data_IF_378934786343
#
_entry.id   IF_378934786343
#
_cell.length_a   1.000
_cell.length_b   1.000
_cell.length_c   1.000
_cell.angle_alpha   90.00
_cell.angle_beta   90.00
_cell.angle_gamma   90.00
#
_symmetry.space_group_name_H-M   'P 1'
#
loop_
_entity.id
_entity.type
_entity.pdbx_description
1 polymer ?
#
# COMPACT_ATOMS: atom_id res chain seq x y z
N UNK A 1 29.21 -0.27 21.84
CA UNK A 1 27.53 -0.36 21.71
C UNK A 1 27.14 0.97 20.82
N UNK A 2 26.48 0.89 19.80
CA UNK A 2 26.47 2.14 19.16
C UNK A 2 24.12 1.86 19.69
N UNK A 3 24.52 3.11 20.29
CA UNK A 3 22.43 3.43 20.44
C UNK A 3 21.97 3.63 19.03
N UNK A 4 21.14 3.15 18.57
CA UNK A 4 20.30 3.56 17.27
C UNK A 4 20.34 5.17 18.18
N UNK A 5 20.21 6.31 17.13
CA UNK A 5 19.47 7.20 16.80
C UNK A 5 18.22 7.58 16.71
N UNK A 6 17.42 7.90 17.52
CA UNK A 6 15.52 7.76 17.25
C UNK A 6 15.61 8.64 16.14
N UNK A 7 14.79 8.13 14.88
CA UNK A 7 14.56 9.06 13.84
C UNK A 7 13.47 9.68 14.36
N UNK A 8 14.00 11.17 14.00
CA UNK A 8 13.22 12.19 14.20
C UNK A 8 11.70 11.98 13.52
N UNK A 9 10.62 11.18 13.64
CA UNK A 9 9.14 11.24 13.11
C UNK A 9 8.95 12.32 12.93
N UNK A 10 8.65 13.13 11.72
CA UNK A 10 8.36 14.45 11.73
C UNK A 10 6.66 14.41 11.62
N UNK A 11 6.11 14.38 13.19
CA UNK A 11 4.41 14.37 13.37
C UNK A 11 4.07 14.85 12.03
N UNK A 12 3.75 16.33 12.06
CA UNK A 12 3.58 17.17 10.83
C UNK A 12 3.32 16.52 9.05
N UNK A 13 4.34 15.49 9.33
CA UNK A 13 4.88 15.09 7.89
C UNK A 13 3.14 14.19 7.67
N UNK A 14 3.29 13.09 8.66
CA UNK A 14 1.98 12.04 9.11
C UNK A 14 0.91 12.64 8.84
N UNK A 15 0.72 13.71 9.81
CA UNK A 15 -0.69 14.70 9.91
C UNK A 15 -1.00 15.17 7.62
N UNK A 16 -0.34 15.62 7.17
CA UNK A 16 -0.58 16.08 5.96
C UNK A 16 -0.68 14.97 5.10
N UNK A 17 0.29 13.94 4.91
CA UNK A 17 -0.17 12.81 4.27
C UNK A 17 -1.47 12.04 5.10
N UNK A 18 -1.99 12.27 5.71
CA UNK A 18 -3.18 11.41 6.49
C UNK A 18 -4.34 12.63 5.73
N UNK A 19 -4.31 13.92 6.01
CA UNK A 19 -5.18 14.94 5.49
C UNK A 19 -5.18 14.19 3.74
N UNK A 20 -4.34 14.23 3.00
CA UNK A 20 -4.49 13.70 1.55
C UNK A 20 -4.85 12.18 1.45
N UNK A 21 -4.34 10.86 2.27
CA UNK A 21 -4.94 9.65 2.62
C UNK A 21 -6.43 9.88 2.32
N UNK A 22 -7.14 10.61 3.58
CA UNK A 22 -8.47 10.76 3.42
C UNK A 22 -9.27 11.40 2.66
N UNK A 23 -8.75 12.14 1.45
CA UNK A 23 -9.14 12.37 0.19
C UNK A 23 -8.98 11.64 -0.86
N UNK A 24 -8.89 10.41 -0.51
CA UNK A 24 -9.35 9.18 -1.35
C UNK A 24 -9.96 8.12 -0.36
N UNK A 25 -9.95 7.91 1.10
CA UNK A 25 -10.90 6.63 1.58
C UNK A 25 -11.68 7.29 2.03
N UNK A 26 -12.16 8.59 1.76
CA UNK A 26 -13.70 8.70 2.09
C UNK A 26 -14.80 8.14 0.79
N UNK A 27 -14.09 7.85 0.13
CA UNK A 27 -14.70 7.47 -1.31
C UNK A 27 -14.83 5.87 -1.60
N UNK A 28 -14.32 5.17 -0.78
CA UNK A 28 -13.90 3.67 -1.23
C UNK A 28 -14.81 3.26 0.37
N UNK A 29 -14.81 1.85 -0.35
CA UNK A 29 -16.29 0.86 1.47
C UNK A 29 -14.78 1.08 2.07
N UNK A 30 -15.38 0.30 3.78
CA UNK A 30 -14.65 -0.19 4.61
C UNK A 30 -12.76 -0.81 4.43
N UNK A 31 -13.29 -2.44 3.74
CA UNK A 31 -12.30 -2.77 2.98
C UNK A 31 -11.31 -2.41 2.23
N UNK A 32 -11.63 -1.38 1.04
CA UNK A 32 -10.81 -0.98 -0.44
C UNK A 32 -10.12 0.18 0.51
N UNK A 33 -11.03 1.32 1.48
CA UNK A 33 -10.31 2.11 2.10
C UNK A 33 -9.26 1.81 2.93
N UNK A 34 -9.50 1.11 3.77
CA UNK A 34 -8.30 0.11 4.64
C UNK A 34 -6.90 -0.21 4.09
N UNK A 35 -7.36 -1.10 2.77
CA UNK A 35 -6.03 -1.44 2.14
C UNK A 35 -4.99 -0.03 1.31
N UNK A 36 -6.25 0.79 0.64
CA UNK A 36 -5.61 2.05 0.60
C UNK A 36 -4.87 2.76 1.20
N UNK A 37 -4.54 2.70 2.56
CA UNK A 37 -4.04 3.48 3.91
C UNK A 37 -3.05 3.06 3.82
N UNK A 38 -3.29 1.48 4.14
CA UNK A 38 -1.83 1.23 4.70
C UNK A 38 -0.75 0.74 3.05
N UNK A 39 -1.43 1.01 1.66
CA UNK A 39 -0.53 1.25 1.14
C UNK A 39 0.07 2.40 0.75
N UNK A 40 -0.45 3.28 1.00
CA UNK A 40 -0.32 4.94 0.77
C UNK A 40 0.60 5.41 2.37
N UNK A 41 0.98 4.56 3.18
CA UNK A 41 1.85 4.77 4.41
C UNK A 41 2.84 3.92 4.76
N UNK A 42 2.79 3.07 3.46
CA UNK A 42 4.02 1.55 4.29
C UNK A 42 5.57 2.31 3.59
N UNK A 43 6.24 3.23 3.49
CA UNK A 43 7.16 3.59 3.15
C UNK A 43 7.58 4.06 4.13
N UNK A 44 7.60 3.73 5.22
CA UNK A 44 8.19 4.35 6.96
C UNK A 44 8.81 2.53 7.19
N UNK A 45 9.08 3.23 8.68
CA UNK A 45 10.01 1.53 9.46
C UNK A 45 8.60 0.81 9.60
N UNK A 46 8.53 -0.40 9.54
CA UNK A 46 7.79 -1.25 9.50
C UNK A 46 6.28 -1.51 8.31
N UNK A 47 6.92 -0.97 6.73
CA UNK A 47 6.09 -1.18 5.47
C UNK A 47 5.15 -2.50 5.53
N UNK A 48 6.66 -3.01 5.53
CA UNK A 48 5.91 -4.46 5.55
C UNK A 48 4.61 -5.24 5.94
N UNK A 49 4.26 -5.02 7.44
CA UNK A 49 2.98 -5.48 8.03
C UNK A 49 2.41 -4.68 7.68
N UNK A 50 2.39 -3.15 6.89
CA UNK A 50 1.00 -2.52 6.40
C UNK A 50 0.93 -2.80 4.80
N UNK A 51 1.61 -3.40 4.03
CA UNK A 51 1.05 -4.34 3.01
C UNK A 51 0.81 -5.83 3.43
N UNK A 52 0.81 -6.42 4.38
CA UNK A 52 0.35 -7.38 4.65
C UNK A 52 -1.15 -7.41 5.44
N UNK A 53 -1.76 -6.05 6.02
CA UNK A 53 -2.72 -5.63 6.42
C UNK A 53 -3.11 -5.27 5.05
N UNK A 54 -2.74 -4.53 4.66
CA UNK A 54 -3.63 -3.97 3.24
C UNK A 54 -3.91 -5.44 2.24
N UNK A 55 -3.10 -6.64 2.31
CA UNK A 55 -3.38 -7.59 1.39
C UNK A 55 -4.73 -8.48 2.13
N UNK A 56 -4.63 -8.95 3.82
CA UNK A 56 -5.75 -8.60 4.65
C UNK A 56 -7.15 -8.17 4.03
N UNK A 57 -6.98 -7.06 3.72
CA UNK A 57 -8.31 -6.25 3.86
C UNK A 57 -8.68 -6.72 2.34
N UNK A 58 -7.80 -6.74 1.19
CA UNK A 58 -8.22 -7.06 -0.18
C UNK A 58 -8.67 -8.58 -0.70
N UNK A 59 -7.94 -9.11 0.18
CA UNK A 59 -9.01 -10.55 0.54
C UNK A 59 -9.76 -10.87 1.16
N UNK A 60 -10.58 -9.96 2.00
CA UNK A 60 -11.65 -9.88 2.78
C UNK A 60 -12.57 -9.18 1.51
N UNK A 61 -12.57 -8.35 1.36
CA UNK A 61 -13.57 -7.70 0.06
C UNK A 61 -13.47 -8.53 -0.87
N UNK A 62 -12.74 -9.42 -1.75
CA UNK A 62 -13.15 -10.36 -2.39
C UNK A 62 -13.85 -11.47 -1.90
N UNK A 63 -13.68 -11.95 -0.68
CA UNK A 63 -14.43 -13.15 -0.58
C UNK A 63 -15.66 -12.92 0.33
N UNK A 64 -15.62 -12.37 1.56
CA UNK A 64 -16.90 -11.85 2.07
C UNK A 64 -17.73 -10.39 2.21
N UNK A 65 -17.26 -9.24 1.28
CA UNK A 65 -17.43 -8.12 0.95
C UNK A 65 -17.76 -7.84 -0.50
N UNK A 66 -17.82 -9.00 -1.51
CA UNK A 66 -18.06 -8.78 -2.86
C UNK A 66 -18.79 -7.38 -3.65
N UNK A 67 -20.01 -7.28 -3.05
CA UNK A 67 -20.63 -6.44 -3.57
C UNK A 67 -20.63 -5.06 -2.71
N UNK A 68 -20.30 -4.22 -3.47
CA UNK A 68 -20.30 -2.32 -2.93
C UNK A 68 -20.87 -1.46 -3.54
N UNK A 69 -21.14 0.17 -3.25
CA UNK A 69 -21.59 0.93 -4.25
C UNK A 69 -20.20 1.36 -4.58
N UNK A 70 -20.17 1.27 -6.20
CA UNK A 70 -19.71 1.97 -6.96
C UNK A 70 -18.98 3.49 -6.94
N UNK A 71 -17.21 3.42 -7.22
CA UNK A 71 -16.72 4.51 -7.36
C UNK A 71 -17.67 5.06 -8.62
N UNK A 72 -17.91 6.56 -8.92
CA UNK A 72 -17.96 7.03 -10.29
C UNK A 72 -17.16 6.99 -10.78
N UNK A 73 -16.87 6.92 -12.22
CA UNK A 73 -15.88 7.27 -13.28
C UNK A 73 -14.88 8.30 -13.61
N UNK A 74 -16.10 9.35 -13.57
CA UNK A 74 -15.33 10.62 -13.35
C UNK A 74 -14.97 11.34 -11.99
N UNK A 75 -15.21 10.37 -10.90
CA UNK A 75 -14.30 10.48 -9.33
C UNK A 75 -13.09 10.01 -9.54
N UNK A 76 -13.35 8.43 -10.11
CA UNK A 76 -11.68 7.68 -10.04
C UNK A 76 -10.52 8.62 -11.30
N UNK A 77 -11.07 9.06 -11.93
CA UNK A 77 -10.15 9.97 -12.90
C UNK A 77 -9.21 11.28 -12.00
N UNK A 78 -10.37 11.82 -11.30
CA UNK A 78 -9.93 12.62 -10.04
C UNK A 78 -9.47 12.23 -9.10
N UNK A 79 -9.53 10.95 -8.70
CA UNK A 79 -8.42 10.79 -7.84
C UNK A 79 -7.07 9.90 -8.41
N UNK A 80 -6.76 9.22 -9.28
CA UNK A 80 -6.16 9.17 -10.19
C UNK A 80 -5.27 9.95 -10.72
N UNK A 81 -5.70 11.33 -11.06
CA UNK A 81 -4.69 12.27 -11.21
C UNK A 81 -4.26 13.04 -9.97
N UNK A 82 -5.02 12.95 -8.99
CA UNK A 82 -4.77 13.88 -7.76
C UNK A 82 -3.36 12.65 -6.72
N UNK A 83 -3.25 11.62 -7.11
CA UNK A 83 -2.16 10.27 -6.93
C UNK A 83 -1.27 10.93 -7.84
N UNK A 84 -1.36 11.17 -8.82
CA UNK A 84 0.28 11.89 -9.73
C UNK A 84 0.40 12.70 -9.10
N UNK A 85 -0.20 14.20 -8.94
CA UNK A 85 0.01 15.27 -8.01
C UNK A 85 0.60 14.89 -6.48
N UNK A 86 0.08 13.59 -6.20
CA UNK A 86 0.61 13.21 -4.61
C UNK A 86 2.25 12.81 -4.42
N UNK A 87 2.97 12.86 -5.59
CA UNK A 87 3.86 11.93 -6.21
C UNK A 87 3.94 10.36 -6.58
N UNK A 88 2.36 10.19 -6.61
CA UNK A 88 2.90 8.69 -6.97
C UNK A 88 2.38 7.93 -8.31
N UNK A 89 3.65 8.13 -9.42
CA UNK A 89 3.37 8.03 -10.17
C UNK A 89 2.32 6.57 -10.86
N UNK A 90 1.43 6.75 -11.66
CA UNK A 90 0.57 6.06 -12.38
C UNK A 90 0.48 4.87 -13.51
N UNK A 91 2.37 5.15 -13.68
CA UNK A 91 2.62 4.93 -15.11
C UNK A 91 3.84 3.16 -14.22
N UNK A 92 3.90 2.56 -15.32
CA UNK A 92 4.72 1.56 -15.14
C UNK A 92 5.86 1.47 -14.86
N UNK A 93 6.02 2.38 -13.81
CA UNK A 93 7.71 2.21 -13.16
C UNK A 93 7.40 2.18 -11.70
N UNK A 94 6.26 2.62 -10.84
CA UNK A 94 6.05 2.70 -9.43
C UNK A 94 4.91 1.87 -9.08
N UNK A 95 5.37 0.83 -8.74
CA UNK A 95 4.51 -0.23 -7.63
C UNK A 95 3.42 0.07 -6.73
N UNK A 96 4.29 1.86 -5.80
CA UNK A 96 3.32 1.74 -4.97
C UNK A 96 1.55 2.87 -5.59
N UNK A 97 2.00 3.44 -7.22
CA UNK A 97 1.34 4.15 -7.40
C UNK A 97 0.14 3.21 -8.37
N UNK A 98 1.19 2.17 -9.24
CA UNK A 98 0.39 1.31 -9.33
C UNK A 98 -0.97 0.14 -8.37
N UNK A 99 -0.29 0.05 -7.32
CA UNK A 99 -0.94 -0.82 -6.32
C UNK A 99 -2.24 0.25 -5.29
N UNK A 100 -2.08 1.82 -5.97
CA UNK A 100 -3.21 2.45 -4.99
C UNK A 100 -4.24 2.47 -6.05
N UNK A 101 -3.57 2.99 -7.35
CA UNK A 101 -4.48 3.35 -8.29
C UNK A 101 -5.75 1.75 -8.70
N UNK A 102 -4.99 0.63 -8.57
CA UNK A 102 -5.60 -0.75 -8.58
C UNK A 102 -7.06 -0.73 -8.00
N UNK A 103 -6.53 0.03 -6.81
CA UNK A 103 -7.89 -0.35 -5.77
C UNK A 103 -8.71 0.80 -6.15
N UNK A 104 -8.39 2.14 -6.26
CA UNK A 104 -9.55 3.06 -7.69
C UNK A 104 -9.74 2.46 -8.50
N UNK A 105 -9.23 1.93 -9.30
CA UNK A 105 -9.94 1.04 -10.58
C UNK A 105 -11.07 -0.04 -9.76
N UNK A 106 -10.38 -0.80 -8.94
CA UNK A 106 -11.30 -1.97 -8.58
C UNK A 106 -12.03 -1.25 -7.83
N UNK A 107 -11.91 0.01 -7.46
CA UNK A 107 -13.67 0.65 -6.56
C UNK A 107 -14.90 1.13 -7.61
N UNK A 108 -13.84 1.41 -8.80
CA UNK A 108 -15.03 2.23 -10.00
C UNK A 108 -15.45 0.88 -10.99
N UNK A 109 -15.02 0.18 -11.35
CA UNK A 109 -15.45 -1.15 -12.38
C UNK A 109 -15.05 -2.40 -11.38
N UNK A 110 -16.00 -2.69 -10.15
CA UNK A 110 -15.82 -3.89 -9.55
C UNK A 110 -16.31 -4.92 -10.17
N UNK A 111 -15.29 -5.64 -10.33
CA UNK A 111 -14.83 -7.16 -10.90
C UNK A 111 -14.13 -8.01 -10.42
N UNK A 112 -14.11 -9.10 -9.90
CA UNK A 112 -13.40 -9.91 -9.47
C UNK A 112 -12.18 -10.13 -9.73
N UNK A 113 -11.49 -10.05 -11.15
CA UNK A 113 -10.28 -9.42 -11.83
C UNK A 113 -9.65 -8.23 -11.37
N UNK A 114 -10.23 -7.15 -11.06
CA UNK A 114 -10.21 -6.26 -10.84
C UNK A 114 -8.94 -6.34 -9.27
N UNK A 115 -10.30 -6.63 -8.21
CA UNK A 115 -9.78 -7.25 -6.96
C UNK A 115 -8.17 -7.80 -7.01
N UNK A 116 -8.52 -9.13 -7.54
CA UNK A 116 -7.38 -10.11 -8.03
C UNK A 116 -5.86 -8.97 -8.98
N UNK A 117 -6.29 -8.07 -9.42
CA UNK A 117 -5.02 -7.82 -10.04
C UNK A 117 -4.74 -6.69 -8.72
N UNK A 118 -5.51 -5.77 -7.66
CA UNK A 118 -5.04 -4.96 -6.85
C UNK A 118 -4.11 -5.68 -5.69
N UNK A 119 -4.69 -7.33 -5.59
CA UNK A 119 -3.72 -7.89 -4.86
C UNK A 119 -2.19 -8.09 -5.73
N UNK A 120 -2.23 -8.31 -6.51
CA UNK A 120 -0.99 -8.60 -7.41
C UNK A 120 -0.22 -7.55 -7.28
N UNK A 121 -0.65 -6.51 -7.59
CA UNK A 121 0.25 -5.28 -7.09
C UNK A 121 0.60 -5.22 -5.57
N UNK A 122 -0.07 -5.69 -4.98
CA UNK A 122 0.50 -5.26 -3.43
C UNK A 122 1.32 -6.58 -3.42
N UNK A 123 1.34 -7.99 -3.65
CA UNK A 123 2.46 -8.89 -3.98
C UNK A 123 3.83 -8.41 -3.96
N UNK A 124 3.82 -7.86 -5.35
CA UNK A 124 4.97 -7.25 -5.95
C UNK A 124 5.62 -6.29 -5.23
N UNK A 125 4.85 -5.29 -4.38
CA UNK A 125 5.11 -4.75 -3.37
C UNK A 125 6.29 -5.60 -2.29
N UNK A 126 5.32 -6.12 -1.89
CA UNK A 126 5.77 -7.52 -0.73
C UNK A 126 7.16 -7.68 -1.19
N UNK A 127 7.29 -8.49 -2.35
CA UNK A 127 8.49 -9.22 -2.51
C UNK A 127 9.59 -7.98 -2.61
N UNK A 128 9.23 -6.84 -3.40
CA UNK A 128 10.11 -5.39 -3.50
C UNK A 128 11.29 -5.45 -2.45
N UNK A 129 10.19 -5.90 -0.87
CA UNK A 129 10.82 -4.99 0.36
C UNK A 129 12.01 -6.87 0.96
N UNK A 130 13.29 -6.09 1.42
CA UNK A 130 13.90 -6.96 2.01
C UNK A 130 13.82 -7.37 2.93
N UNK A 131 13.22 -8.91 2.76
CA UNK A 131 13.33 -9.73 4.12
C UNK A 131 14.29 -9.30 5.29
N UNK A 132 13.83 -9.19 6.16
CA UNK A 132 14.19 -8.65 7.44
C UNK A 132 14.66 -10.43 8.14
N UNK A 133 16.27 -10.55 7.23
CA UNK A 133 17.15 -11.61 8.16
C UNK A 133 18.33 -12.53 6.94
N UNK A 134 19.08 -11.42 6.67
CA UNK A 134 20.46 -12.77 6.13
C UNK A 134 20.95 -13.13 7.73
N UNK A 135 20.24 -14.22 8.52
CA UNK A 135 21.16 -14.95 9.13
C UNK A 135 22.59 -14.68 9.01
N UNK A 136 23.76 -14.38 10.07
CA UNK A 136 24.74 -14.27 9.52
C UNK A 136 25.60 -15.86 9.70
N UNK A 137 25.62 -16.27 8.74
CA UNK A 137 26.60 -17.21 8.68
C UNK A 137 27.49 -16.98 9.48
N UNK A 138 27.64 -17.90 10.41
CA UNK A 138 28.96 -17.88 11.21
C UNK A 138 30.08 -18.87 10.81
N UNK A 139 30.71 -17.27 10.47
CA UNK A 139 32.16 -17.99 9.54
C UNK A 139 32.98 -18.71 10.51
N UNK A 140 33.27 -19.69 9.86
CA UNK A 140 34.52 -20.63 10.30
C UNK A 140 35.10 -20.26 11.76
N UNK A 141 34.97 -20.66 12.80
CA UNK A 141 35.68 -21.31 13.96
C UNK A 141 36.90 -21.62 13.20
N UNK A 142 38.20 -21.39 12.36
CA UNK A 142 39.40 -21.76 12.04
C UNK A 142 40.53 -21.04 12.67
N UNK A 143 41.16 -21.49 13.24
CA UNK A 143 42.63 -21.23 14.01
C UNK A 143 42.88 -20.93 15.17
N UNK A 144 43.95 -22.36 15.53
CA UNK A 144 45.15 -22.09 16.41
C UNK A 144 44.94 -22.18 17.93
#
# INVERSE_FOLDING_TARGET
>A
MTTPTPKTENPNRYRALDLSCNDFTQHLNFHLGSAFKYIFLHKEDGGREDLEKALWHLRRQRKDEPKFKKLKNNRYFKLSQKLESCGFDTGTDTDTGQALDAILYAAAEYNEDNISWAIACVRTLLDKMPSENPMPSETERGGI
#
